data_IF_455439540693
#
_entry.id   IF_455439540693
#
_cell.length_a   1.000
_cell.length_b   1.000
_cell.length_c   1.000
_cell.angle_alpha   90.00
_cell.angle_beta   90.00
_cell.angle_gamma   90.00
#
_symmetry.space_group_name_H-M   'P 1'
#
loop_
_entity.id
_entity.type
_entity.pdbx_description
1 polymer ?
#
# COMPACT_ATOMS: atom_id res chain seq x y z
N UNK A 1 10.23 -19.50 7.85
CA UNK A 1 10.89 -18.79 8.08
C UNK A 1 10.33 -17.43 9.14
N UNK A 2 11.78 -16.86 10.01
CA UNK A 2 11.11 -15.98 10.53
C UNK A 2 11.51 -14.43 10.28
N UNK A 3 10.41 -13.86 10.24
CA UNK A 3 9.61 -12.77 9.52
C UNK A 3 9.63 -11.23 10.60
N UNK A 4 10.87 -9.95 10.22
CA UNK A 4 10.35 -8.79 11.20
C UNK A 4 9.53 -8.14 9.57
N UNK A 5 8.12 -7.64 10.13
CA UNK A 5 7.47 -6.67 9.61
C UNK A 5 7.37 -5.48 9.71
N UNK A 6 7.83 -4.72 9.62
CA UNK A 6 7.38 -3.17 10.02
C UNK A 6 6.02 -2.27 9.43
N UNK A 7 5.48 -1.73 10.50
CA UNK A 7 4.23 -1.20 10.05
C UNK A 7 2.96 -2.15 9.72
N UNK A 8 3.75 -3.35 10.79
CA UNK A 8 2.17 -4.64 10.82
C UNK A 8 1.14 -3.93 11.05
N UNK A 9 0.34 -2.94 11.98
CA UNK A 9 -0.67 -2.25 12.21
C UNK A 9 -1.40 -2.06 10.89
N UNK A 10 -0.68 -1.39 9.98
CA UNK A 10 -0.94 -0.82 8.35
C UNK A 10 -2.36 -1.75 7.83
N UNK A 11 -2.46 -0.92 6.64
CA UNK A 11 -3.29 -1.56 5.34
C UNK A 11 -2.99 -2.72 4.96
N UNK A 12 -1.74 -2.98 4.45
CA UNK A 12 -1.46 -3.74 3.50
C UNK A 12 -1.10 -4.86 4.47
N UNK A 13 -0.47 -4.70 5.19
CA UNK A 13 -0.26 -5.65 6.46
C UNK A 13 -0.58 -6.37 7.24
N UNK A 14 -1.90 -5.64 7.34
CA UNK A 14 -3.37 -6.60 7.95
C UNK A 14 -4.08 -7.21 6.73
N UNK A 15 -3.32 -7.72 5.56
CA UNK A 15 -3.54 -8.97 4.69
C UNK A 15 -2.07 -9.49 4.69
N UNK A 16 -0.81 -8.99 4.84
CA UNK A 16 0.07 -9.74 4.75
C UNK A 16 0.41 -10.60 5.89
N UNK A 17 0.14 -10.08 6.90
CA UNK A 17 0.40 -10.60 8.67
C UNK A 17 -0.26 -12.59 8.41
N UNK A 18 -1.30 -12.14 7.97
CA UNK A 18 -2.16 -13.50 8.01
C UNK A 18 -2.03 -14.46 7.08
N UNK A 19 -1.71 -13.91 6.00
CA UNK A 19 -1.09 -14.84 4.98
C UNK A 19 0.46 -15.13 5.20
N UNK A 20 1.26 -14.86 5.99
CA UNK A 20 2.73 -14.89 6.29
C UNK A 20 2.30 -16.31 7.30
N UNK A 21 1.28 -15.58 8.13
CA UNK A 21 0.97 -17.21 9.70
C UNK A 21 0.39 -18.29 9.16
N UNK A 22 -0.60 -17.85 7.91
CA UNK A 22 -1.36 -18.88 7.41
C UNK A 22 -0.06 -20.23 6.75
N UNK A 23 1.04 -19.82 6.29
CA UNK A 23 1.69 -20.76 5.23
C UNK A 23 2.76 -20.75 6.66
N UNK A 24 2.38 -20.85 7.93
CA UNK A 24 3.68 -21.28 8.88
C UNK A 24 5.14 -20.64 8.93
N UNK A 25 5.01 -19.09 8.76
CA UNK A 25 5.70 -18.16 9.15
C UNK A 25 5.88 -17.95 10.64
N UNK A 26 7.16 -17.62 11.18
CA UNK A 26 7.06 -17.10 12.55
C UNK A 26 6.93 -15.04 12.20
N UNK A 27 5.68 -14.38 12.74
CA UNK A 27 5.98 -13.32 12.39
C UNK A 27 6.53 -11.81 13.73
N UNK A 28 7.41 -11.01 13.55
CA UNK A 28 7.45 -10.02 14.23
C UNK A 28 7.36 -8.86 13.69
N UNK A 29 5.96 -8.73 14.06
CA UNK A 29 4.92 -7.01 13.64
C UNK A 29 5.68 -6.06 15.10
N UNK A 30 6.01 -5.14 13.55
CA UNK A 30 6.57 -4.12 14.08
C UNK A 30 5.81 -2.83 14.18
N UNK A 31 4.92 -2.06 14.76
CA UNK A 31 3.92 -0.70 14.57
C UNK A 31 4.11 0.62 16.05
N UNK A 32 3.68 1.88 15.96
CA UNK A 32 3.64 2.75 16.84
C UNK A 32 2.27 3.03 16.91
N UNK A 33 1.57 2.46 16.23
CA UNK A 33 0.18 2.87 15.64
C UNK A 33 -0.36 4.24 15.43
N UNK A 34 0.81 5.20 15.07
CA UNK A 34 0.45 6.48 14.75
C UNK A 34 -0.05 7.02 13.58
N UNK A 35 -0.65 6.13 12.58
CA UNK A 35 -1.40 6.16 11.69
C UNK A 35 -3.20 5.88 11.94
N UNK A 36 -3.38 4.95 11.96
CA UNK A 36 -4.47 4.53 12.56
C UNK A 36 -4.99 4.61 14.06
N UNK A 37 -4.23 4.58 15.14
CA UNK A 37 -4.56 4.39 16.70
C UNK A 37 -4.80 2.65 16.55
N UNK A 38 -4.75 2.13 17.71
CA UNK A 38 -4.92 1.10 17.97
C UNK A 38 -6.27 0.44 17.64
N UNK A 39 -5.82 -0.82 16.79
CA UNK A 39 -7.32 -1.28 16.02
C UNK A 39 -6.72 -3.50 16.51
N UNK A 40 -7.22 -3.92 17.53
CA UNK A 40 -7.48 -5.25 17.00
C UNK A 40 -7.51 -6.38 15.69
N UNK A 41 -6.55 -7.02 15.61
CA UNK A 41 -6.99 -7.65 14.79
C UNK A 41 -7.26 -9.08 14.80
N UNK A 42 -7.35 -9.87 14.23
CA UNK A 42 -8.06 -11.46 14.12
C UNK A 42 -6.71 -12.25 14.31
N UNK A 43 -6.05 -11.92 14.36
CA UNK A 43 -4.30 -12.63 14.18
C UNK A 43 -3.60 -12.12 15.75
N UNK A 44 -4.01 -11.48 16.37
CA UNK A 44 -3.12 -10.81 17.58
C UNK A 44 -2.63 -11.64 18.95
N UNK A 45 -3.63 -12.66 18.55
CA UNK A 45 -3.26 -13.90 19.65
C UNK A 45 -2.51 -15.53 19.11
N UNK A 46 -2.29 -15.24 17.91
CA UNK A 46 -2.04 -16.04 16.92
C UNK A 46 -0.42 -16.93 17.69
N UNK A 47 -0.29 -17.89 17.95
CA UNK A 47 1.07 -18.22 18.62
C UNK A 47 2.35 -17.87 17.81
N UNK A 48 2.51 -17.91 16.71
CA UNK A 48 3.54 -17.45 16.03
C UNK A 48 3.58 -15.95 15.47
N UNK A 49 2.66 -15.25 16.04
CA UNK A 49 2.73 -14.19 16.01
C UNK A 49 2.99 -12.96 16.73
N UNK A 50 4.26 -12.39 17.18
CA UNK A 50 4.60 -11.17 18.22
C UNK A 50 4.63 -9.71 17.92
N UNK A 51 3.85 -9.21 18.41
CA UNK A 51 3.69 -7.82 18.43
C UNK A 51 4.41 -6.79 19.20
N UNK A 52 4.86 -5.99 18.86
CA UNK A 52 5.92 -4.91 19.53
C UNK A 52 5.39 -3.52 18.93
N UNK A 53 4.92 -3.01 20.30
CA UNK A 53 4.11 -1.55 19.68
C UNK A 53 5.95 -0.84 20.29
N UNK A 54 6.27 0.02 19.34
CA UNK A 54 7.92 0.82 19.23
C UNK A 54 7.52 1.57 17.62
N UNK A 55 8.54 2.43 18.17
CA UNK A 55 8.67 3.50 16.94
C UNK A 55 9.92 2.69 15.79
N UNK A 56 10.15 2.65 14.52
CA UNK A 56 10.70 1.91 13.45
C UNK A 56 11.69 3.03 13.29
N UNK A 57 11.64 4.11 13.73
CA UNK A 57 13.23 4.82 14.10
C UNK A 57 13.57 4.36 14.69
N UNK A 58 14.03 4.08 15.75
CA UNK A 58 15.17 3.07 17.03
C UNK A 58 16.06 2.09 16.28
N UNK A 59 17.13 2.68 15.67
CA UNK A 59 17.94 1.37 15.29
C UNK A 59 18.40 0.71 16.23
N UNK A 60 18.51 0.72 17.55
CA UNK A 60 18.84 -0.09 18.01
C UNK A 60 17.72 -1.03 18.86
N UNK A 61 16.46 -0.89 18.94
CA UNK A 61 15.21 -1.47 18.93
C UNK A 61 15.58 -2.84 17.60
N UNK A 62 15.53 -2.06 16.01
CA UNK A 62 15.55 -2.71 14.95
C UNK A 62 15.97 -3.37 15.06
N UNK A 63 17.68 -2.92 15.05
CA UNK A 63 18.90 -4.18 15.23
C UNK A 63 18.81 -5.37 16.05
N UNK A 64 17.97 -5.14 17.63
CA UNK A 64 17.50 -6.38 18.45
C UNK A 64 16.49 -6.82 17.66
N UNK A 65 15.24 -6.71 16.81
CA UNK A 65 14.47 -7.39 16.58
C UNK A 65 14.79 -8.02 15.26
N UNK A 66 15.97 -7.05 14.28
CA UNK A 66 16.42 -8.60 13.21
C UNK A 66 17.05 -9.49 13.47
N UNK A 67 17.89 -9.39 14.54
CA UNK A 67 19.05 -10.33 14.88
C UNK A 67 19.23 -11.65 14.54
N UNK A 68 17.91 -12.50 14.99
CA UNK A 68 16.95 -13.41 14.76
C UNK A 68 16.22 -13.87 13.79
N UNK A 69 16.13 -12.65 12.62
CA UNK A 69 15.40 -12.95 11.95
C UNK A 69 15.65 -13.28 10.17
N UNK A 70 14.88 -14.26 9.43
CA UNK A 70 15.34 -14.64 8.31
C UNK A 70 15.41 -13.87 7.19
N UNK A 71 14.17 -12.35 7.51
CA UNK A 71 13.24 -11.69 6.28
C UNK A 71 13.48 -10.55 7.09
N UNK A 72 13.45 -9.30 6.51
CA UNK A 72 12.53 -8.37 6.73
C UNK A 72 12.14 -7.53 5.63
N UNK A 73 10.70 -7.32 6.13
CA UNK A 73 9.22 -6.86 5.50
C UNK A 73 9.49 -5.15 5.78
N UNK A 74 10.03 -4.26 5.07
CA UNK A 74 10.23 -2.88 5.30
C UNK A 74 8.79 -2.06 4.90
N UNK A 75 7.77 -2.32 5.43
CA UNK A 75 6.54 -1.59 4.62
C UNK A 75 5.94 -0.08 5.55
N UNK A 76 6.74 -0.15 7.23
CA UNK A 76 6.33 1.28 7.92
C UNK A 76 6.61 2.64 6.78
N UNK A 77 5.90 3.44 6.89
CA UNK A 77 5.73 4.70 6.28
C UNK A 77 4.72 5.67 6.64
N UNK A 78 5.44 6.52 6.99
CA UNK A 78 4.31 7.96 7.08
C UNK A 78 3.27 7.93 6.01
N UNK A 79 2.32 7.79 5.50
CA UNK A 79 1.54 7.70 4.43
C UNK A 79 0.23 8.20 4.70
N UNK A 80 -0.66 8.69 4.26
CA UNK A 80 -2.18 9.46 4.10
C UNK A 80 -2.46 9.20 2.55
N UNK A 81 -3.60 10.43 2.28
CA UNK A 81 -4.14 10.35 1.04
C UNK A 81 -3.74 11.41 -0.08
N UNK A 82 -4.22 11.71 -0.76
CA UNK A 82 -3.79 12.71 -1.60
C UNK A 82 -3.05 14.49 -1.18
N UNK A 83 -4.52 14.21 -0.32
CA UNK A 83 -4.44 15.92 0.12
C UNK A 83 -3.00 15.22 1.58
N UNK A 84 -2.66 14.60 2.05
CA UNK A 84 -2.35 14.33 3.13
C UNK A 84 -0.79 14.88 2.52
N UNK A 85 -0.08 14.44 1.35
CA UNK A 85 0.90 14.42 1.03
C UNK A 85 1.12 15.86 0.16
N UNK A 86 0.80 16.19 0.25
CA UNK A 86 0.77 18.13 -0.10
C UNK A 86 0.97 18.62 1.52
N UNK A 87 -0.03 18.58 2.37
CA UNK A 87 -0.30 19.12 3.57
C UNK A 87 1.41 18.53 4.27
N UNK A 88 1.64 17.60 4.36
CA UNK A 88 2.88 17.24 5.13
C UNK A 88 4.11 16.76 4.51
N UNK A 89 4.57 17.39 3.41
CA UNK A 89 5.49 16.86 2.15
C UNK A 89 6.50 16.98 2.69
N UNK A 90 7.60 17.74 4.11
CA UNK A 90 8.35 17.78 4.62
C UNK A 90 8.65 16.59 5.56
N UNK A 91 7.46 16.39 6.54
CA UNK A 91 7.49 15.59 7.80
C UNK A 91 7.36 13.94 6.64
N UNK A 92 6.53 13.92 6.24
CA UNK A 92 5.98 12.67 5.16
C UNK A 92 7.59 12.35 4.82
N UNK A 93 8.56 13.15 4.13
CA UNK A 93 9.99 12.75 3.57
C UNK A 93 10.96 12.04 4.45
N UNK A 94 10.71 13.15 5.54
CA UNK A 94 12.19 13.05 6.85
C UNK A 94 11.50 11.99 7.57
N UNK A 95 10.62 11.81 7.80
CA UNK A 95 9.89 10.70 8.79
C UNK A 95 10.35 9.03 8.11
N UNK A 96 9.79 9.19 6.86
CA UNK A 96 9.74 8.25 5.94
C UNK A 96 11.75 7.58 5.88
N UNK A 97 12.19 8.61 5.32
CA UNK A 97 13.86 8.39 5.63
C UNK A 97 14.41 8.20 6.77
N UNK A 98 14.40 8.64 7.88
CA UNK A 98 14.52 7.90 9.23
C UNK A 98 14.35 6.55 9.49
N UNK A 99 12.94 5.98 9.00
CA UNK A 99 12.76 4.82 8.93
C UNK A 99 13.45 3.64 8.88
N UNK A 100 13.64 4.14 7.24
CA UNK A 100 14.24 3.53 6.14
C UNK A 100 15.75 3.12 6.47
N UNK A 101 16.60 4.56 6.70
CA UNK A 101 17.85 4.22 7.51
C UNK A 101 18.36 3.40 8.69
N UNK A 102 16.71 2.99 9.48
CA UNK A 102 17.05 2.76 11.08
C UNK A 102 16.58 0.78 10.59
N UNK A 103 16.02 0.46 9.95
CA UNK A 103 15.38 -0.57 8.79
C UNK A 103 16.63 -1.09 8.31
N UNK A 104 17.56 -0.39 7.22
CA UNK A 104 18.41 -1.20 6.62
C UNK A 104 19.60 -1.20 7.45
N UNK A 105 19.49 -0.44 8.39
CA UNK A 105 21.19 -0.66 9.24
C UNK A 105 20.84 -2.07 9.94
N UNK A 106 19.67 -1.70 10.70
CA UNK A 106 19.27 -3.12 11.07
C UNK A 106 19.39 -4.25 10.23
N UNK A 107 19.01 -4.34 9.10
CA UNK A 107 18.64 -5.70 8.19
C UNK A 107 20.89 -5.50 7.78
N UNK A 108 21.12 -5.22 7.73
CA UNK A 108 22.51 -4.73 7.18
C UNK A 108 23.42 -5.62 8.58
N UNK A 109 23.28 -5.47 9.52
CA UNK A 109 23.77 -5.73 10.49
C UNK A 109 22.77 -7.35 10.67
N UNK A 110 21.78 -7.72 11.24
CA UNK A 110 21.49 -9.08 10.91
C UNK A 110 22.06 -9.74 9.66
N UNK A 111 22.16 -9.53 8.57
CA UNK A 111 23.12 -9.88 7.07
C UNK A 111 24.75 -10.16 7.41
N UNK A 112 24.83 -9.32 7.82
CA UNK A 112 26.46 -9.35 8.40
C UNK A 112 26.86 -10.63 9.88
N UNK A 113 26.01 -10.83 10.32
CA UNK A 113 25.93 -11.64 11.10
C UNK A 113 25.63 -13.43 10.89
N UNK A 114 25.47 -13.59 9.35
CA UNK A 114 24.82 -14.47 8.81
C UNK A 114 23.60 -14.75 8.90
N UNK A 115 22.87 -14.12 9.90
CA UNK A 115 20.98 -14.25 10.12
C UNK A 115 20.25 -13.66 8.91
N UNK A 116 20.29 -12.87 8.12
CA UNK A 116 19.18 -12.45 7.19
C UNK A 116 19.75 -12.39 5.99
N UNK A 117 18.88 -12.91 5.02
CA UNK A 117 18.88 -13.72 3.73
C UNK A 117 18.34 -12.81 3.00
N UNK A 118 17.46 -11.88 2.88
CA UNK A 118 17.35 -10.42 2.43
C UNK A 118 16.32 -9.71 3.23
N UNK A 119 16.16 -8.55 2.14
CA UNK A 119 15.37 -7.42 2.80
C UNK A 119 14.20 -7.04 1.73
N UNK A 120 13.01 -7.16 1.98
CA UNK A 120 12.00 -7.13 1.22
C UNK A 120 11.37 -5.78 1.39
N UNK A 121 11.23 -5.03 0.31
CA UNK A 121 11.36 -3.23 0.23
C UNK A 121 9.50 -3.08 -1.00
N UNK A 122 8.66 -2.77 0.50
CA UNK A 122 7.54 -2.12 0.03
C UNK A 122 7.40 -0.85 -0.67
N UNK A 123 7.87 -0.84 -1.60
CA UNK A 123 7.71 0.59 -2.86
C UNK A 123 6.08 0.60 -3.05
N UNK A 124 6.38 1.54 -4.41
CA UNK A 124 5.35 1.75 -4.72
C UNK A 124 4.77 1.93 -6.29
N UNK A 125 3.67 1.95 -6.90
CA UNK A 125 3.46 2.58 -8.27
C UNK A 125 3.63 3.75 -8.38
N UNK A 126 4.16 5.13 -7.34
CA UNK A 126 3.96 6.11 -7.53
C UNK A 126 5.63 6.57 -7.86
N UNK A 127 6.75 5.23 -8.11
CA UNK A 127 7.96 5.86 -8.62
C UNK A 127 7.71 6.14 -10.02
N UNK A 128 6.47 5.75 -10.73
CA UNK A 128 6.20 5.40 -12.08
C UNK A 128 5.72 7.36 -12.46
N UNK A 129 4.89 8.16 -11.09
CA UNK A 129 4.52 9.67 -11.05
C UNK A 129 4.71 9.96 -12.71
N UNK A 130 6.37 10.19 -12.94
CA UNK A 130 6.33 11.36 -13.93
C UNK A 130 6.53 10.04 -15.38
N UNK A 131 6.06 8.85 -15.66
CA UNK A 131 6.48 8.06 -16.98
C UNK A 131 5.28 8.30 -17.32
N UNK A 132 5.84 7.83 -19.36
CA UNK A 132 5.49 8.43 -20.19
C UNK A 132 4.71 7.08 -20.98
N UNK A 133 5.57 5.87 -20.74
CA UNK A 133 5.17 4.24 -21.58
C UNK A 133 4.43 3.94 -20.93
N UNK A 134 3.38 3.36 -21.20
CA UNK A 134 1.89 2.00 -21.12
C UNK A 134 1.81 1.26 -21.97
N UNK A 135 1.57 0.04 -21.00
CA UNK A 135 1.76 -0.29 -19.59
C UNK A 135 3.46 -0.32 -19.15
N UNK A 136 2.91 0.55 -17.59
CA UNK A 136 4.87 0.72 -17.65
C UNK A 136 5.35 -0.26 -17.12
N UNK A 137 6.88 -0.39 -17.91
CA UNK A 137 7.46 -1.79 -17.55
C UNK A 137 8.34 -1.11 -16.36
N UNK A 138 8.25 -2.43 -15.87
CA UNK A 138 9.66 -2.71 -14.68
C UNK A 138 10.75 -2.17 -15.05
N UNK A 139 11.22 -1.01 -14.06
CA UNK A 139 12.54 -0.57 -14.36
C UNK A 139 12.19 0.97 -15.26
N UNK A 140 11.31 1.56 -15.91
CA UNK A 140 11.14 2.84 -16.04
C UNK A 140 11.09 3.96 -15.15
N UNK A 141 11.11 3.91 -13.83
CA UNK A 141 11.85 4.57 -12.95
C UNK A 141 12.77 5.34 -13.12
N UNK A 142 14.04 4.62 -13.89
CA UNK A 142 15.43 4.90 -14.35
C UNK A 142 15.61 5.65 -15.43
N UNK A 143 14.54 6.04 -16.17
CA UNK A 143 15.05 6.58 -17.44
C UNK A 143 13.43 7.64 -17.57
N UNK A 144 12.72 7.68 -16.40
CA UNK A 144 11.45 8.70 -16.15
C UNK A 144 12.07 9.60 -15.41
N UNK A 145 11.75 11.21 -15.68
CA UNK A 145 12.07 12.09 -14.82
C UNK A 145 11.73 11.54 -13.49
N UNK A 146 12.34 12.05 -12.13
CA UNK A 146 12.12 11.72 -10.73
C UNK A 146 10.06 12.00 -10.43
N UNK A 147 9.75 11.54 -9.58
CA UNK A 147 8.16 11.61 -9.22
C UNK A 147 8.02 13.13 -8.53
N UNK A 148 6.94 13.77 -8.92
CA UNK A 148 6.94 14.95 -8.62
C UNK A 148 6.98 15.47 -7.32
N UNK A 149 6.17 14.38 -6.57
CA UNK A 149 5.07 14.25 -5.09
C UNK A 149 6.61 13.61 -4.51
N UNK A 150 6.81 14.15 -3.09
CA UNK A 150 7.82 13.92 -2.47
C UNK A 150 7.02 12.06 -1.67
N UNK A 151 6.23 12.13 -2.04
CA UNK A 151 5.90 10.31 -1.42
C UNK A 151 6.49 9.02 -2.69
N UNK A 152 6.02 9.59 -3.83
CA UNK A 152 6.56 8.85 -5.03
C UNK A 152 8.72 9.53 -4.80
N UNK A 153 9.12 10.28 -4.99
CA UNK A 153 10.18 10.33 -4.25
C UNK A 153 10.67 9.49 -3.25
N UNK A 154 9.98 9.55 -2.17
CA UNK A 154 10.25 8.58 -0.94
C UNK A 154 10.73 7.40 -1.38
N UNK A 155 9.31 6.56 -2.14
CA UNK A 155 9.22 5.51 -2.57
C UNK A 155 10.69 5.04 -3.67
N UNK A 156 10.78 6.43 -4.79
CA UNK A 156 12.08 5.90 -5.23
C UNK A 156 13.15 5.85 -4.41
N UNK A 157 13.49 6.64 -3.31
CA UNK A 157 14.76 7.05 -2.36
C UNK A 157 14.46 4.86 -1.78
N UNK A 158 13.69 4.65 -1.32
CA UNK A 158 13.67 3.17 -0.50
C UNK A 158 14.09 2.28 -1.44
N UNK A 159 14.16 2.06 -2.82
CA UNK A 159 14.81 1.26 -3.92
C UNK A 159 16.28 1.93 -3.90
N UNK A 160 16.83 3.05 -3.85
CA UNK A 160 17.86 3.93 -3.74
C UNK A 160 18.51 2.78 -2.34
N UNK A 161 17.98 2.89 -1.33
CA UNK A 161 18.56 2.18 0.47
C UNK A 161 18.80 0.73 -0.68
N UNK A 162 17.92 0.19 -1.16
CA UNK A 162 17.77 -1.10 -1.29
C UNK A 162 19.39 -1.69 -2.22
N UNK A 163 19.44 -0.80 -3.34
CA UNK A 163 20.52 -0.97 -4.56
C UNK A 163 21.77 -0.65 -3.73
N UNK A 164 21.68 0.74 -2.80
CA UNK A 164 22.84 0.79 -2.15
C UNK A 164 23.96 -0.34 -1.17
N UNK A 165 22.59 -0.61 -0.36
CA UNK A 165 23.08 -1.53 0.57
C UNK A 165 23.33 -2.82 -0.11
N UNK A 166 22.58 -3.04 -1.15
CA UNK A 166 23.48 -4.20 -1.95
C UNK A 166 24.87 -4.06 -2.80
N UNK A 167 25.07 -3.08 -3.15
CA UNK A 167 26.33 -2.74 -3.55
C UNK A 167 27.73 -2.39 -2.52
N UNK A 168 27.15 -2.15 -1.68
CA UNK A 168 28.37 -2.15 -0.50
C UNK A 168 28.22 -3.10 0.60
N UNK A 169 27.22 -3.49 1.00
CA UNK A 169 27.09 -4.54 2.22
C UNK A 169 27.04 -6.05 1.40
N UNK A 170 26.33 -5.98 0.33
CA UNK A 170 26.08 -7.24 -0.10
C UNK A 170 24.84 -8.02 -0.19
N UNK A 171 24.23 -7.10 0.77
CA UNK A 171 22.53 -7.02 1.54
C UNK A 171 21.60 -7.65 0.46
N UNK A 172 21.09 -9.03 0.12
CA UNK A 172 19.70 -9.32 -0.87
C UNK A 172 18.75 -8.27 -0.83
N UNK A 173 17.82 -8.11 -2.11
CA UNK A 173 17.08 -7.68 -1.73
C UNK A 173 15.32 -8.42 -2.46
N UNK A 174 14.50 -7.75 -2.39
CA UNK A 174 13.50 -7.77 -3.52
C UNK A 174 12.45 -6.86 -2.91
N UNK A 175 12.29 -5.90 -4.65
CA UNK A 175 11.01 -4.51 -4.30
C UNK A 175 10.22 -5.55 -4.57
N UNK A 176 9.06 -4.99 -4.49
CA UNK A 176 7.17 -5.07 -4.57
C UNK A 176 6.82 -3.45 -4.71
N UNK A 177 5.92 -3.16 -6.23
CA UNK A 177 5.69 -1.69 -5.93
C UNK A 177 3.81 -2.34 -6.50
N UNK A 178 2.78 -1.52 -4.79
CA UNK A 178 1.80 -2.32 -5.05
C UNK A 178 0.96 -1.07 -5.89
N UNK A 179 0.17 -1.70 -6.47
CA UNK A 179 -0.53 -0.72 -7.24
C UNK A 179 -1.97 -0.61 -6.95
N UNK A 180 -2.65 0.80 -6.46
CA UNK A 180 -4.11 1.14 -5.95
C UNK A 180 -4.94 0.09 -5.36
N UNK A 181 -3.83 -0.01 -4.00
CA UNK A 181 -5.01 -1.39 -2.81
C UNK A 181 -6.20 -1.50 -2.35
N UNK A 182 -6.86 -2.50 -2.88
CA UNK A 182 -8.19 -2.09 -2.21
C UNK A 182 -8.72 -3.78 -1.58
N UNK A 183 -9.39 -2.78 -0.26
CA UNK A 183 -10.21 -3.57 1.32
C UNK A 183 -9.86 -3.43 2.29
N UNK A 184 -10.65 -3.87 3.17
CA UNK A 184 -11.08 -3.74 4.49
C UNK A 184 -10.10 -3.88 5.11
N UNK A 185 -9.66 -2.32 5.85
CA UNK A 185 -9.25 -1.94 7.16
C UNK A 185 -8.65 -0.73 6.90
N UNK A 186 -8.63 -0.14 5.65
CA UNK A 186 -8.33 0.97 5.32
C UNK A 186 -9.02 2.10 5.81
N UNK A 187 -8.17 2.95 6.51
CA UNK A 187 -9.26 4.21 7.26
C UNK A 187 -8.17 5.56 7.22
N UNK A 188 -8.77 6.17 6.90
CA UNK A 188 -7.97 7.83 7.35
C UNK A 188 -6.99 7.69 8.21
N UNK A 189 -5.41 8.39 7.95
CA UNK A 189 -4.73 8.48 9.19
C UNK A 189 -5.52 9.45 10.04
N UNK A 190 -4.89 9.31 11.68
CA UNK A 190 -5.53 10.14 13.19
C UNK A 190 -5.15 11.72 12.96
N UNK A 191 -4.13 11.71 11.87
CA UNK A 191 -2.86 13.80 11.96
C UNK A 191 -3.92 14.06 10.51
N UNK A 192 -4.89 13.78 9.57
CA UNK A 192 -5.08 13.55 8.23
C UNK A 192 -6.07 14.93 8.44
N UNK A 193 -6.11 15.83 7.90
CA UNK A 193 -7.19 17.23 7.98
C UNK A 193 -8.48 16.79 7.28
N UNK A 194 -9.77 17.09 7.69
CA UNK A 194 -11.05 17.74 7.15
C UNK A 194 -11.43 17.85 5.96
N UNK A 195 -10.87 17.33 5.25
CA UNK A 195 -11.48 17.48 3.42
C UNK A 195 -12.89 17.00 2.87
N UNK A 196 -13.55 18.07 2.61
CA UNK A 196 -14.97 18.35 2.19
C UNK A 196 -14.97 18.17 0.16
N UNK A 197 -16.22 16.88 0.02
CA UNK A 197 -16.09 16.60 -1.20
C UNK A 197 -18.00 16.88 -1.34
N UNK A 198 -18.06 18.13 -1.97
CA UNK A 198 -19.81 18.81 -1.84
C UNK A 198 -20.27 18.35 -0.33
N UNK A 199 -20.96 17.99 -0.19
CA UNK A 199 -21.64 17.90 1.29
C UNK A 199 -21.31 16.64 2.11
N UNK A 200 -20.25 16.00 1.82
CA UNK A 200 -19.83 14.74 2.96
C UNK A 200 -18.33 14.76 2.54
N UNK A 201 -17.88 14.86 4.41
CA UNK A 201 -16.86 14.65 4.95
C UNK A 201 -15.82 13.90 4.53
N UNK A 202 -14.85 13.85 3.89
CA UNK A 202 -13.85 12.45 3.42
C UNK A 202 -13.21 11.91 4.95
N UNK A 203 -14.09 10.58 5.23
CA UNK A 203 -13.16 9.80 6.34
C UNK A 203 -12.23 8.74 5.71
N UNK A 204 -11.44 8.83 4.51
CA UNK A 204 -11.20 7.67 3.85
C UNK A 204 -10.27 8.45 2.98
N UNK A 205 -9.14 7.38 2.67
CA UNK A 205 -7.93 8.12 2.34
C UNK A 205 -7.85 7.74 0.64
N UNK A 206 -8.46 6.97 0.30
CA UNK A 206 -8.50 6.61 -1.19
C UNK A 206 -9.46 6.82 -2.08
N UNK A 207 -10.03 6.71 -3.17
CA UNK A 207 -11.12 6.92 -4.35
C UNK A 207 -12.19 5.59 -3.75
N UNK A 208 -11.51 4.31 -3.91
CA UNK A 208 -12.66 3.30 -3.37
C UNK A 208 -13.42 3.74 -2.25
N UNK A 209 -13.01 3.71 -1.06
CA UNK A 209 -13.69 3.89 0.20
C UNK A 209 -14.20 4.92 0.19
N UNK A 210 -13.75 6.21 -0.31
CA UNK A 210 -14.49 7.44 -0.52
C UNK A 210 -15.75 7.49 -1.30
N UNK A 211 -15.38 7.20 -2.31
CA UNK A 211 -17.16 6.80 -3.20
C UNK A 211 -18.01 5.65 -2.77
N UNK A 212 -17.23 4.84 -2.12
CA UNK A 212 -18.08 3.79 -1.40
C UNK A 212 -19.14 4.75 0.14
N UNK A 213 -18.01 5.76 0.51
CA UNK A 213 -18.81 6.84 1.85
C UNK A 213 -20.13 7.32 1.65
N UNK A 214 -19.31 8.60 0.43
CA UNK A 214 -20.38 9.00 -0.43
C UNK A 214 -21.42 8.48 -0.96
N UNK A 215 -22.04 7.36 -1.30
CA UNK A 215 -23.03 6.71 -1.86
C UNK A 215 -23.90 6.46 -0.81
N UNK A 216 -23.27 5.90 -0.02
CA UNK A 216 -23.88 5.15 1.37
C UNK A 216 -24.23 6.59 2.62
N UNK A 217 -23.66 7.78 2.08
CA UNK A 217 -24.45 8.90 2.75
C UNK A 217 -25.51 9.29 2.07
N UNK A 218 -25.50 9.15 0.68
CA UNK A 218 -26.73 9.92 -0.13
C UNK A 218 -26.59 10.71 -0.92
N UNK A 219 -25.06 10.98 -0.82
CA UNK A 219 -24.61 12.35 -2.02
C UNK A 219 -25.33 11.93 -3.90
N UNK A 220 -26.07 12.71 -3.80
CA UNK A 220 -26.74 13.05 -4.87
C UNK A 220 -26.84 13.94 -5.96
N UNK A 221 -26.20 14.63 -6.98
CA UNK A 221 -25.11 14.11 -7.54
C UNK A 221 -24.05 13.49 -6.91
N UNK A 222 -23.20 12.43 -7.42
CA UNK A 222 -22.03 11.89 -6.47
C UNK A 222 -20.91 12.87 -7.06
N UNK A 223 -20.18 13.36 -5.96
CA UNK A 223 -18.85 13.97 -6.36
C UNK A 223 -17.89 13.51 -6.94
N UNK A 224 -17.45 13.62 -7.97
CA UNK A 224 -15.84 12.86 -8.04
C UNK A 224 -15.23 13.85 -8.38
N UNK A 225 -13.56 14.08 -7.82
CA UNK A 225 -12.51 14.83 -8.17
C UNK A 225 -12.44 14.59 -9.88
N UNK A 226 -12.12 15.61 -10.76
CA UNK A 226 -11.88 15.56 -11.98
C UNK A 226 -12.53 14.94 -12.70
N UNK A 227 -12.65 14.31 -13.73
CA UNK A 227 -13.92 14.24 -15.15
C UNK A 227 -13.89 12.68 -14.64
N UNK A 228 -13.41 11.94 -13.96
CA UNK A 228 -13.49 10.30 -13.45
C UNK A 228 -12.56 9.55 -15.02
N UNK A 229 -11.78 10.66 -15.70
CA UNK A 229 -11.04 9.79 -16.64
C UNK A 229 -9.82 8.56 -16.54
N UNK A 230 -9.59 9.06 -15.30
CA UNK A 230 -7.89 8.45 -14.56
C UNK A 230 -8.52 7.18 -14.34
N UNK A 231 -7.31 6.30 -15.11
CA UNK A 231 -7.18 4.80 -15.20
C UNK A 231 -6.44 4.52 -14.20
N UNK A 232 -6.93 3.44 -13.24
CA UNK A 232 -6.52 3.11 -12.16
C UNK A 232 -6.75 1.40 -12.69
N UNK A 233 -5.50 0.30 -11.79
CA UNK A 233 -5.71 -0.51 -11.75
C UNK A 233 -6.08 -1.25 -10.43
N UNK A 234 -7.50 -1.38 -9.71
CA UNK A 234 -7.43 -1.80 -8.83
C UNK A 234 -7.33 -3.02 -8.06
N UNK A 235 -6.12 -3.09 -6.98
CA UNK A 235 -5.68 -4.69 -6.89
C UNK A 235 -6.17 -4.93 -5.17
N UNK A 236 -6.73 -6.14 -5.35
CA UNK A 236 -7.19 -6.86 -3.98
C UNK A 236 -6.12 -6.86 -2.94
N UNK A 237 -6.51 -6.30 -1.82
CA UNK A 237 -4.98 -6.72 -0.40
C UNK A 237 -4.71 -8.03 -0.26
N UNK A 238 -5.34 -9.06 -0.21
CA UNK A 238 -5.66 -10.22 -0.38
C UNK A 238 -4.47 -10.51 -1.33
N UNK A 239 -4.56 -10.57 -2.55
CA UNK A 239 -3.80 -10.29 -3.75
C UNK A 239 -2.30 -10.08 -3.66
N UNK A 240 -2.78 -8.39 -3.43
CA UNK A 240 -1.07 -8.32 -2.77
C UNK A 240 -0.22 -8.76 -1.38
N UNK A 241 -1.06 -9.39 -0.86
CA UNK A 241 -0.31 -10.06 -0.04
C UNK A 241 0.14 -11.03 -0.21
N UNK A 242 -0.87 -12.19 -0.63
CA UNK A 242 -0.27 -13.10 -1.35
C UNK A 242 1.00 -13.07 -2.59
N UNK A 243 1.71 -11.94 -3.27
CA UNK A 243 2.15 -11.84 -4.31
C UNK A 243 3.63 -11.31 -3.39
N UNK A 244 3.37 -10.40 -2.27
CA UNK A 244 4.48 -10.12 -1.47
C UNK A 244 5.06 -11.02 -1.17
N UNK A 245 4.34 -12.18 -0.71
CA UNK A 245 5.15 -13.66 0.13
C UNK A 245 5.94 -14.48 -1.13
N UNK A 246 5.07 -14.46 -2.19
CA UNK A 246 5.28 -15.10 -3.12
C UNK A 246 6.62 -14.88 -3.60
N UNK A 247 7.13 -13.30 -3.91
CA UNK A 247 8.06 -12.51 -3.82
C UNK A 247 9.13 -12.48 -2.52
N UNK A 248 8.95 -12.92 -1.22
CA UNK A 248 9.49 -12.85 -0.14
C UNK A 248 10.20 -14.12 -0.69
N UNK A 249 9.56 -15.24 -0.37
CA UNK A 249 10.09 -16.83 -0.85
C UNK A 249 10.96 -17.41 -2.15
N UNK A 250 10.92 -16.57 -2.97
CA UNK A 250 11.02 -17.05 -4.38
C UNK A 250 12.60 -16.74 -4.39
N UNK A 251 13.44 -17.80 -5.08
CA UNK A 251 14.56 -17.42 -5.54
C UNK A 251 14.51 -16.65 -6.24
N UNK A 252 14.05 -17.00 -7.19
CA UNK A 252 14.14 -15.87 -8.72
C UNK A 252 13.93 -14.48 -8.54
N UNK A 253 13.28 -14.32 -7.05
CA UNK A 253 13.20 -12.54 -6.94
C UNK A 253 14.61 -11.79 -6.00
N UNK A 254 15.38 -12.72 -5.71
CA UNK A 254 16.58 -11.92 -5.33
C UNK A 254 17.53 -11.01 -6.26
N UNK A 255 17.62 -9.66 -5.60
CA UNK A 255 18.35 -8.49 -6.48
C UNK A 255 16.94 -8.06 -7.53
N UNK A 256 15.99 -8.62 -7.57
CA UNK A 256 14.86 -8.09 -8.30
C UNK A 256 13.79 -7.41 -7.26
N UNK A 257 12.96 -6.34 -8.96
CA UNK A 257 11.79 -5.87 -8.59
C UNK A 257 10.82 -6.41 -9.13
N UNK A 258 9.67 -6.13 -9.03
CA UNK A 258 8.15 -6.27 -9.49
C UNK A 258 7.31 -5.44 -9.59
N UNK A 259 6.15 -5.14 -10.16
CA UNK A 259 4.63 -4.73 -10.07
C UNK A 259 4.20 -5.62 -9.82
N UNK A 260 3.43 -4.92 -8.53
CA UNK A 260 2.01 -6.07 -8.26
C UNK A 260 0.84 -5.78 -8.66
N UNK A 261 0.02 -6.28 -8.99
CA UNK A 261 -1.36 -5.50 -9.52
C UNK A 261 -2.39 -6.68 -10.44
N UNK A 262 -3.29 -5.96 -10.74
CA UNK A 262 -4.40 -6.63 -11.74
C UNK A 262 -3.90 -6.24 -12.85
N UNK A 263 -4.28 -7.11 -13.93
CA UNK A 263 -4.18 -6.75 -15.13
C UNK A 263 -5.07 -5.84 -15.79
N UNK A 264 -6.58 -5.67 -15.05
CA UNK A 264 -7.38 -5.14 -15.81
C UNK A 264 -7.33 -3.64 -15.30
N UNK A 265 -7.69 -2.74 -16.08
CA UNK A 265 -8.00 -1.57 -15.54
C UNK A 265 -9.27 -1.09 -15.84
N UNK A 266 -9.71 -0.12 -14.67
CA UNK A 266 -10.82 0.45 -14.72
C UNK A 266 -10.42 2.08 -14.29
N UNK A 267 -11.90 3.17 -15.05
CA UNK A 267 -11.76 4.33 -15.38
C UNK A 267 -12.04 4.96 -13.51
N UNK A 268 -12.03 5.77 -13.02
CA UNK A 268 -12.90 6.19 -11.34
C UNK A 268 -14.36 6.10 -11.83
N UNK A 269 -14.35 6.71 -13.02
CA UNK A 269 -16.34 6.86 -13.44
C UNK A 269 -16.73 5.48 -13.65
N UNK A 270 -15.91 4.42 -14.06
CA UNK A 270 -16.63 2.85 -14.38
C UNK A 270 -16.97 2.50 -12.86
N UNK A 271 -15.90 3.14 -11.94
CA UNK A 271 -15.60 2.48 -10.45
C UNK A 271 -16.78 3.11 -9.42
N UNK A 272 -16.97 4.05 -10.04
CA UNK A 272 -18.29 5.11 -9.51
C UNK A 272 -19.74 4.65 -10.00
N UNK A 273 -19.87 4.34 -10.77
CA UNK A 273 -21.23 3.61 -11.56
C UNK A 273 -21.32 2.07 -10.95
N UNK A 274 -20.45 1.89 -10.86
CA UNK A 274 -20.37 0.13 -10.19
C UNK A 274 -21.08 0.21 -8.86
N UNK A 275 -19.87 1.19 -7.80
CA UNK A 275 -20.24 1.13 -6.25
C UNK A 275 -21.91 1.68 -6.37
N UNK A 276 -22.40 2.37 -7.57
CA UNK A 276 -23.85 3.36 -7.25
C UNK A 276 -24.45 2.21 -7.66
N UNK A 277 -24.09 1.56 -8.36
CA UNK A 277 -25.31 -0.10 -9.18
C UNK A 277 -25.48 -0.73 -7.60
N UNK A 278 -24.64 -1.09 -6.73
CA UNK A 278 -24.56 -2.11 -5.84
C UNK A 278 -25.26 -1.53 -4.51
N UNK A 279 -25.10 -0.48 -4.35
CA UNK A 279 -25.75 0.56 -2.93
C UNK A 279 -27.09 0.89 -3.42
N UNK A 280 -27.39 1.68 -4.68
CA UNK A 280 -28.46 1.48 -5.03
C UNK A 280 -29.56 0.90 -5.76
N UNK A 281 -29.11 -0.30 -6.63
CA UNK A 281 -29.50 -0.85 -7.42
C UNK A 281 -29.80 -0.53 -8.77
N UNK A 282 -30.16 -1.36 -9.83
CA UNK A 282 -30.24 -0.91 -11.18
C UNK A 282 -31.62 -0.05 -11.42
N UNK A 283 -32.79 0.42 -10.94
CA UNK A 283 -33.42 1.59 -11.17
C UNK A 283 -32.83 2.59 -10.87
N UNK A 284 -32.12 3.21 -9.78
CA UNK A 284 -31.52 4.68 -10.03
C UNK A 284 -30.65 4.97 -10.33
N UNK A 285 -31.04 6.38 -11.46
CA UNK A 285 -30.32 6.62 -12.34
C UNK A 285 -28.86 7.05 -11.71
N UNK A 286 -27.85 7.31 -12.20
CA UNK A 286 -26.36 7.57 -12.06
C UNK A 286 -26.26 9.19 -12.27
N UNK A 287 -26.24 9.98 -11.56
CA UNK A 287 -25.44 11.28 -11.81
C UNK A 287 -24.26 11.69 -10.73
N UNK A 288 -23.45 12.85 -11.44
CA UNK A 288 -22.69 12.91 -10.73
C UNK A 288 -21.97 14.31 -11.06
N UNK A 289 -21.34 14.82 -10.65
CA UNK A 289 -20.66 16.75 -10.75
C UNK A 289 -19.32 16.53 -10.51
N UNK A 290 -18.35 16.86 -11.33
CA UNK A 290 -16.96 17.08 -11.75
C UNK A 290 -16.50 18.18 -10.61
N UNK A 291 -15.48 17.69 -9.12
CA UNK A 291 -14.83 18.73 -8.89
C UNK A 291 -13.63 19.20 -9.36
N UNK A 292 -13.42 19.77 -9.16
CA UNK A 292 -11.79 20.35 -9.73
C UNK A 292 -10.62 18.91 -9.09
N UNK A 293 -10.09 18.54 -10.24
CA UNK A 293 -8.67 17.87 -9.70
C UNK A 293 -7.92 18.48 -8.64
N UNK A 294 -6.80 17.70 -8.35
CA UNK A 294 -5.34 17.81 -7.33
C UNK A 294 -4.85 18.01 -8.88
N UNK A 295 -3.64 19.40 -8.51
CA UNK A 295 -2.73 20.11 -9.67
C UNK A 295 -1.86 18.71 -10.60
N UNK A 296 -1.67 17.63 -9.63
CA UNK A 296 -0.67 16.62 -9.90
C UNK A 296 -1.78 15.46 -9.90
N UNK A 297 -2.63 15.06 -10.42
CA UNK A 297 -3.31 14.26 -10.42
C UNK A 297 -2.30 12.98 -11.45
N UNK A 298 -2.12 12.19 -11.79
CA UNK A 298 -1.70 11.04 -12.40
C UNK A 298 -2.98 10.30 -13.04
N UNK A 299 -3.01 10.87 -14.24
CA UNK A 299 -4.18 10.12 -15.75
C UNK A 299 -4.24 8.60 -16.34
N UNK A 300 -2.92 8.43 -15.80
CA UNK A 300 -2.75 7.05 -16.26
C UNK A 300 -1.75 6.31 -15.31
N UNK A 301 -2.26 5.20 -14.64
CA UNK A 301 -1.73 4.40 -13.86
C UNK A 301 -1.45 2.92 -14.00
N UNK A 302 -1.13 2.59 -15.07
CA UNK A 302 -1.04 1.11 -15.80
C UNK A 302 0.27 0.44 -16.01
N UNK A 303 -0.07 -0.72 -15.15
CA UNK A 303 1.50 -1.54 -14.56
C UNK A 303 1.88 -2.24 -16.30
N UNK A 304 2.74 -2.90 -16.11
CA UNK A 304 3.41 -3.92 -17.03
C UNK A 304 3.58 -5.07 -16.09
N UNK A 305 2.13 -5.85 -15.49
CA UNK A 305 2.27 -7.24 -14.48
C UNK A 305 3.37 -8.47 -15.23
N UNK A 306 3.70 -8.50 -16.59
CA UNK A 306 4.43 -9.70 -17.16
C UNK A 306 5.56 -10.11 -16.25
N UNK A 307 6.20 -9.37 -15.62
CA UNK A 307 7.72 -9.76 -14.66
C UNK A 307 6.99 -10.90 -13.52
N UNK A 308 6.23 -10.22 -13.04
CA UNK A 308 5.34 -11.18 -11.52
C UNK A 308 5.14 -11.96 -11.87
N UNK A 309 4.21 -12.31 -13.29
CA UNK A 309 3.74 -13.30 -13.72
C UNK A 309 4.31 -14.51 -14.24
N UNK A 310 5.14 -13.86 -15.06
CA UNK A 310 6.21 -15.09 -15.98
C UNK A 310 7.75 -15.31 -14.96
N UNK A 311 7.80 -14.43 -14.29
CA UNK A 311 9.13 -15.08 -13.19
C UNK A 311 8.39 -15.62 -11.85
N UNK A 312 7.17 -15.29 -11.16
CA UNK A 312 6.88 -15.00 -10.08
C UNK A 312 5.61 -16.26 -10.00
N UNK A 313 4.97 -16.58 -11.23
CA UNK A 313 3.99 -16.90 -11.00
C UNK A 313 3.01 -16.46 -10.49
N UNK A 314 2.82 -14.70 -10.50
CA UNK A 314 1.74 -14.23 -9.95
C UNK A 314 0.66 -13.47 -10.79
N UNK A 315 -0.56 -14.04 -10.49
CA UNK A 315 -1.29 -13.06 -11.31
C UNK A 315 -2.24 -12.41 -10.28
N UNK A 316 -2.98 -11.45 -10.11
CA UNK A 316 -4.01 -10.82 -9.35
C UNK A 316 -5.35 -11.31 -9.51
N UNK A 317 -5.98 -11.79 -9.40
CA UNK A 317 -7.35 -12.74 -9.65
C UNK A 317 -8.35 -12.06 -9.31
N UNK A 318 -8.33 -11.20 -8.03
CA UNK A 318 -9.77 -11.06 -7.63
C UNK A 318 -10.34 -9.85 -8.44
N UNK A 319 -11.45 -9.83 -8.86
CA UNK A 319 -12.28 -8.98 -9.41
C UNK A 319 -13.15 -7.54 -8.78
N UNK A 320 -12.72 -6.66 -9.47
CA UNK A 320 -13.43 -5.37 -8.94
C UNK A 320 -14.50 -5.70 -8.20
N UNK A 321 -15.72 -6.30 -8.82
CA UNK A 321 -17.03 -6.63 -8.41
C UNK A 321 -16.91 -7.64 -6.97
N UNK A 322 -15.64 -9.03 -6.60
CA UNK A 322 -15.53 -9.10 -5.55
C UNK A 322 -14.79 -8.10 -4.39
N UNK A 323 -14.12 -7.48 -4.76
CA UNK A 323 -13.92 -5.99 -4.10
C UNK A 323 -14.52 -5.61 -3.28
N UNK A 324 -15.70 -5.58 -3.85
CA UNK A 324 -16.48 -4.18 -3.63
C UNK A 324 -17.83 -5.08 -2.71
N UNK A 325 -18.00 -6.50 -2.68
CA UNK A 325 -18.64 -6.83 -2.26
C UNK A 325 -18.52 -6.91 -0.75
N UNK A 326 -16.71 -7.04 -0.97
CA UNK A 326 -16.59 -7.13 0.95
C UNK A 326 -16.32 -5.98 1.31
N UNK A 327 -16.14 -4.35 0.38
CA UNK A 327 -15.53 -3.38 0.92
C UNK A 327 -16.88 -2.83 1.39
N UNK A 328 -18.03 -2.94 0.38
CA UNK A 328 -19.25 -1.71 0.87
C UNK A 328 -20.14 -2.17 2.21
N UNK A 329 -20.30 -3.53 2.44
CA UNK A 329 -20.48 -4.16 3.79
C UNK A 329 -19.75 -3.31 4.89
N UNK A 330 -18.30 -3.41 4.78
CA UNK A 330 -17.07 -3.43 5.68
C UNK A 330 -17.50 -1.80 6.06
N UNK A 331 -17.60 -0.56 5.00
CA UNK A 331 -17.67 0.72 5.19
C UNK A 331 -19.02 0.95 5.93
N UNK A 332 -20.45 0.51 5.35
CA UNK A 332 -21.67 0.44 6.13
C UNK A 332 -21.11 0.06 7.47
N UNK A 333 -21.11 -1.14 8.12
CA UNK A 333 -20.50 -1.31 8.97
C UNK A 333 -20.38 -0.24 10.59
N UNK A 334 -18.91 -0.05 9.50
CA UNK A 334 -18.01 0.92 10.33
C UNK A 334 -19.07 2.59 10.78
N UNK A 335 -19.69 3.01 9.60
CA UNK A 335 -20.30 4.09 9.47
C UNK A 335 -22.01 3.85 10.15
N UNK A 336 -22.33 2.79 10.29
CA UNK A 336 -23.22 2.29 11.15
C UNK A 336 -23.26 2.63 12.70
N UNK A 337 -21.43 1.85 13.18
CA UNK A 337 -20.81 1.86 14.17
C UNK A 337 -20.40 3.34 15.16
N UNK A 338 -20.48 4.47 14.15
CA UNK A 338 -20.01 5.73 14.37
C UNK A 338 -18.70 5.51 14.64
N UNK A 339 -17.37 4.79 13.69
CA UNK A 339 -16.22 4.73 13.40
C UNK A 339 -15.43 5.78 12.45
N UNK A 340 -16.03 5.92 11.41
CA UNK A 340 -16.43 6.71 10.15
C UNK A 340 -17.30 7.85 9.93
#
# INVERSE_FOLDING_TARGET
MKVLVTGAAGFICGYLVPELLERGHEVVGLDDFSKYGRLAKSYDDHPHYRFVERDAKDVSLMTALAADCDQVVAAAAMIGGISYFHEFAFDLLAENEMILAATFKAAIAAHRAGHLERIVVVSSSMVYESATAFPTPVGAQRTSPPPASTYGFQKLASEYFAKGAREQYSLPYTIVRPFNCVGIGERRAVRDTDVMSGNVKLALSHVVPDLVLKTLKGQDPLHILGEGRQVRHYTYGGDLARGIRIAMESPAALNEDFNLSTATSTTVLELAKAIWRRVHGPGRPFRHVSDPPFEHDVQLRVPDVRKARDVLGFEATTSLDAMLDEVIPWIRAELEAGRI
#
